data_IF_674836307966
#
_entry.id   IF_674836307966
#
_cell.length_a   1.000
_cell.length_b   1.000
_cell.length_c   1.000
_cell.angle_alpha   90.00
_cell.angle_beta   90.00
_cell.angle_gamma   90.00
#
_symmetry.space_group_name_H-M   'P 1'
#
loop_
_entity.id
_entity.type
_entity.pdbx_description
1 polymer ?
#
# COMPACT_ATOMS: atom_id res chain seq x y z
N UNK A 1 -22.14 25.99 -45.11
CA UNK A 1 -21.76 24.72 -44.84
C UNK A 1 -22.28 24.36 -43.59
N UNK A 2 -22.68 23.34 -42.78
CA UNK A 2 -22.80 23.10 -41.64
C UNK A 2 -21.59 21.70 -41.15
N UNK A 3 -20.16 22.69 -40.48
CA UNK A 3 -19.28 21.87 -39.92
C UNK A 3 -19.23 21.42 -39.25
N UNK A 4 -20.25 21.25 -38.53
CA UNK A 4 -20.81 20.36 -37.15
C UNK A 4 -21.29 18.98 -37.41
N UNK A 5 -22.12 19.22 -38.66
CA UNK A 5 -22.76 18.36 -39.60
C UNK A 5 -21.31 16.95 -40.15
N UNK A 6 -20.39 18.12 -40.64
CA UNK A 6 -19.04 17.25 -40.73
C UNK A 6 -18.51 16.82 -39.73
N UNK A 7 -18.17 17.32 -39.15
CA UNK A 7 -17.48 17.33 -38.04
C UNK A 7 -18.23 15.63 -36.76
N UNK A 8 -19.26 15.62 -37.18
CA UNK A 8 -20.11 14.55 -36.44
C UNK A 8 -19.68 13.20 -37.41
N UNK A 9 -20.10 13.74 -38.77
CA UNK A 9 -19.75 12.41 -39.67
C UNK A 9 -18.25 11.97 -39.74
N UNK A 10 -17.13 12.61 -39.41
CA UNK A 10 -16.15 12.70 -39.34
C UNK A 10 -15.55 11.58 -37.99
N UNK A 11 -16.07 11.93 -36.84
CA UNK A 11 -16.14 11.46 -36.02
C UNK A 11 -16.86 9.67 -35.81
N UNK A 12 -17.64 10.32 -36.64
CA UNK A 12 -18.57 8.47 -37.14
C UNK A 12 -17.81 7.77 -37.79
N UNK A 13 -17.41 8.30 -38.52
CA UNK A 13 -16.63 7.20 -39.76
C UNK A 13 -15.05 6.90 -39.01
N UNK A 14 -14.41 7.53 -38.39
CA UNK A 14 -13.37 7.29 -37.52
C UNK A 14 -13.68 6.39 -36.54
N UNK A 15 -14.29 6.63 -35.57
CA UNK A 15 -14.82 5.27 -34.47
C UNK A 15 -15.52 3.83 -35.12
N UNK A 16 -16.05 4.10 -36.18
CA UNK A 16 -16.23 2.72 -36.90
C UNK A 16 -15.48 2.19 -37.93
N UNK A 17 -14.57 3.24 -38.35
CA UNK A 17 -14.21 2.30 -39.38
C UNK A 17 -13.01 1.14 -38.79
N UNK A 18 -12.92 0.13 -39.36
CA UNK A 18 -12.47 -1.39 -38.63
C UNK A 18 -11.00 -1.48 -39.64
N UNK A 19 -11.38 -0.74 -41.54
CA UNK A 19 -10.09 -1.20 -42.31
C UNK A 19 -9.87 0.03 -42.77
N UNK A 20 -8.40 0.29 -42.93
CA UNK A 20 -7.85 1.86 -44.08
C UNK A 20 -8.69 2.72 -44.78
N UNK A 21 -8.58 1.59 -45.44
CA UNK A 21 -9.73 2.33 -46.23
C UNK A 21 -11.20 3.00 -46.30
N UNK A 22 -11.66 2.49 -45.17
CA UNK A 22 -12.58 3.08 -45.14
C UNK A 22 -12.82 4.79 -44.52
N UNK A 23 -11.20 5.19 -44.10
CA UNK A 23 -10.79 6.63 -43.84
C UNK A 23 -10.59 7.50 -44.91
N UNK A 24 -10.70 6.44 -46.30
CA UNK A 24 -10.15 7.71 -47.70
C UNK A 24 -11.23 8.60 -47.62
N UNK A 25 -12.62 8.81 -47.25
CA UNK A 25 -13.01 9.53 -47.56
C UNK A 25 -13.05 11.07 -46.72
N UNK A 26 -12.64 10.79 -45.16
CA UNK A 26 -12.37 11.86 -44.10
C UNK A 26 -11.31 12.30 -44.33
N UNK A 27 -9.94 11.48 -44.65
CA UNK A 27 -8.92 12.22 -45.32
C UNK A 27 -8.66 12.83 -46.42
N UNK A 28 -9.42 13.23 -47.41
CA UNK A 28 -9.87 14.13 -48.12
C UNK A 28 -10.37 15.35 -47.95
N UNK A 29 -10.60 15.43 -46.55
CA UNK A 29 -11.31 16.56 -45.59
C UNK A 29 -9.62 17.28 -44.82
N UNK A 30 -9.48 16.49 -44.73
CA UNK A 30 -8.06 16.89 -43.90
C UNK A 30 -6.39 17.35 -44.55
N UNK A 31 -6.26 19.10 -44.17
CA UNK A 31 -4.78 19.08 -45.01
C UNK A 31 -3.87 18.79 -44.36
N UNK A 32 -2.82 18.08 -45.41
CA UNK A 32 -1.71 17.68 -45.23
C UNK A 32 -0.69 17.94 -44.00
N UNK A 33 -0.68 19.15 -43.83
CA UNK A 33 0.15 20.23 -42.72
C UNK A 33 -0.54 20.35 -41.70
N UNK A 34 -1.95 18.87 -41.77
CA UNK A 34 -2.95 19.39 -40.72
C UNK A 34 -1.96 19.14 -39.14
N UNK A 35 -1.99 19.48 -38.37
CA UNK A 35 -1.75 19.41 -36.53
C UNK A 35 -2.55 18.14 -35.74
N UNK A 36 -1.50 17.27 -35.42
CA UNK A 36 -3.03 16.47 -34.69
C UNK A 36 -2.51 16.11 -33.10
N UNK A 37 -3.18 16.35 -32.09
CA UNK A 37 -3.30 15.75 -30.98
C UNK A 37 -4.18 15.23 -30.36
N UNK A 38 -3.71 13.88 -30.15
CA UNK A 38 -4.67 12.89 -29.37
C UNK A 38 -4.50 12.58 -28.27
N UNK A 39 -5.04 11.45 -27.62
CA UNK A 39 -5.40 11.11 -26.02
C UNK A 39 -4.28 10.86 -25.31
N UNK A 40 -3.30 10.43 -26.37
CA UNK A 40 -1.72 9.41 -25.71
C UNK A 40 -0.85 10.57 -25.51
N UNK A 41 0.11 9.81 -24.49
CA UNK A 41 1.23 11.21 -23.99
C UNK A 41 2.04 11.39 -25.54
N UNK A 42 1.82 10.41 -26.47
CA UNK A 42 2.88 10.06 -27.52
C UNK A 42 2.20 10.59 -28.82
N UNK A 43 1.04 11.31 -28.67
CA UNK A 43 0.02 11.62 -30.21
C UNK A 43 0.33 12.84 -29.90
N UNK A 44 1.09 13.20 -30.58
CA UNK A 44 1.78 14.90 -31.25
C UNK A 44 2.14 14.20 -32.27
N UNK A 45 1.43 14.75 -33.52
CA UNK A 45 1.74 14.74 -35.09
C UNK A 45 1.80 16.00 -35.70
N UNK A 46 3.15 16.62 -36.24
CA UNK A 46 2.73 17.81 -37.13
C UNK A 46 2.61 18.01 -38.35
N UNK A 47 2.14 16.82 -39.10
CA UNK A 47 1.49 16.46 -40.46
C UNK A 47 1.08 15.16 -40.06
N UNK A 48 -0.06 15.36 -41.43
CA UNK A 48 -1.50 14.28 -41.44
C UNK A 48 -0.44 12.66 -41.97
N UNK A 49 0.28 12.31 -42.39
CA UNK A 49 0.90 11.14 -42.57
C UNK A 49 1.11 10.49 -41.57
N UNK A 50 2.31 11.13 -40.85
CA UNK A 50 2.22 10.30 -39.53
C UNK A 50 1.75 9.88 -39.13
N UNK A 51 0.54 10.50 -38.39
CA UNK A 51 -1.13 10.30 -38.01
C UNK A 51 -1.64 8.94 -38.74
N UNK A 52 -1.87 9.54 -39.87
CA UNK A 52 -2.45 8.04 -41.08
C UNK A 52 -1.90 7.05 -40.29
N UNK A 53 0.00 6.96 -40.53
CA UNK A 53 0.33 5.57 -40.19
C UNK A 53 0.33 5.02 -38.93
N UNK A 54 0.10 6.22 -37.61
CA UNK A 54 -0.08 5.66 -36.40
C UNK A 54 -1.78 5.21 -36.59
N UNK A 55 -2.86 5.33 -36.60
CA UNK A 55 -3.98 4.94 -37.11
C UNK A 55 -4.40 3.55 -37.54
N UNK A 56 -3.38 3.23 -38.86
CA UNK A 56 -3.30 1.97 -39.14
C UNK A 56 -2.89 1.18 -38.43
N UNK A 57 -2.04 1.12 -37.51
CA UNK A 57 -1.55 0.33 -36.28
C UNK A 57 -2.43 0.36 -35.13
N UNK A 58 -3.58 1.28 -34.60
CA UNK A 58 -4.35 1.46 -33.86
C UNK A 58 -5.46 0.79 -34.13
N UNK A 59 -6.17 0.84 -35.29
CA UNK A 59 -6.86 -0.30 -36.15
C UNK A 59 -6.92 -1.54 -35.95
N UNK A 60 -5.84 -2.09 -36.39
CA UNK A 60 -5.33 -3.48 -35.87
C UNK A 60 -5.25 -3.96 -34.24
N UNK A 61 -5.21 -3.09 -33.74
CA UNK A 61 -5.05 -2.96 -32.07
C UNK A 61 -6.66 -3.25 -31.74
N UNK A 62 -7.96 -2.83 -32.31
CA UNK A 62 -8.95 -2.30 -32.04
C UNK A 62 -9.84 -3.29 -33.08
N UNK A 63 -9.24 -4.52 -33.16
CA UNK A 63 -10.27 -5.53 -34.17
C UNK A 63 -11.28 -6.12 -33.16
N UNK A 64 -11.13 -6.13 -31.95
CA UNK A 64 -11.72 -6.70 -31.18
C UNK A 64 -12.58 -5.69 -29.88
N UNK A 65 -12.53 -4.25 -30.10
CA UNK A 65 -13.41 -3.22 -29.78
C UNK A 65 -14.16 -2.99 -30.29
N UNK A 66 -15.24 -2.55 -29.87
CA UNK A 66 -16.54 -2.43 -30.93
C UNK A 66 -17.01 -0.99 -30.00
N UNK A 67 -16.43 0.13 -30.47
CA UNK A 67 -16.67 1.48 -29.99
C UNK A 67 -18.41 1.94 -30.43
N UNK A 68 -18.86 2.64 -29.95
CA UNK A 68 -20.63 2.90 -29.69
C UNK A 68 -20.14 4.37 -29.46
N UNK A 69 -20.93 5.54 -30.04
CA UNK A 69 -20.53 7.02 -29.31
C UNK A 69 -22.53 7.33 -28.89
N UNK A 70 -22.25 6.80 -27.36
CA UNK A 70 -23.81 7.22 -26.68
C UNK A 70 -24.56 8.48 -26.88
N UNK A 71 -23.43 9.16 -26.42
CA UNK A 71 -24.08 10.82 -26.41
C UNK A 71 -22.79 11.69 -27.07
N UNK A 72 -23.15 12.36 -27.51
CA UNK A 72 -22.39 13.51 -28.91
C UNK A 72 -22.71 15.21 -28.45
N UNK A 73 -22.35 15.80 -28.44
CA UNK A 73 -22.49 17.48 -28.61
C UNK A 73 -21.30 17.90 -29.51
N UNK A 74 -21.89 19.04 -30.30
CA UNK A 74 -21.15 20.34 -31.56
C UNK A 74 -21.48 21.11 -31.37
N UNK A 75 -20.71 22.40 -31.56
CA UNK A 75 -20.67 24.03 -31.08
C UNK A 75 -19.54 24.02 -31.97
N UNK A 76 -19.77 25.25 -33.33
CA UNK A 76 -19.18 25.91 -34.15
C UNK A 76 -18.91 27.55 -33.62
N UNK A 77 -17.68 28.07 -33.78
CA UNK A 77 -17.71 29.51 -33.91
C UNK A 77 -16.72 29.92 -35.09
N UNK A 78 -17.74 30.71 -35.81
CA UNK A 78 -16.30 31.77 -37.34
C UNK A 78 -15.19 32.10 -36.48
N UNK A 79 -13.98 32.48 -36.56
CA UNK A 79 -13.39 33.47 -36.23
C UNK A 79 -12.27 34.17 -37.19
N UNK A 80 -12.76 33.72 -38.31
CA UNK A 80 -12.51 34.49 -39.69
C UNK A 80 -13.70 34.19 -40.78
N UNK A 81 -13.20 34.78 -41.89
CA UNK A 81 -14.77 34.25 -42.82
C UNK A 81 -14.44 33.08 -44.04
N UNK A 82 -13.03 32.36 -43.39
CA UNK A 82 -11.94 31.62 -43.96
C UNK A 82 -11.93 30.54 -42.65
N UNK A 83 -12.17 30.69 -41.63
CA UNK A 83 -11.69 29.86 -40.27
C UNK A 83 -12.39 29.59 -39.45
N UNK A 84 -13.01 28.48 -38.96
CA UNK A 84 -14.29 28.48 -38.10
C UNK A 84 -13.32 26.88 -37.31
N UNK A 85 -13.99 27.49 -36.08
CA UNK A 85 -13.62 26.38 -34.94
C UNK A 85 -14.92 25.66 -34.24
N UNK A 86 -14.97 23.87 -34.83
CA UNK A 86 -15.70 23.17 -34.00
C UNK A 86 -15.15 22.72 -32.81
N UNK A 87 -16.12 23.03 -31.68
CA UNK A 87 -15.55 21.89 -30.62
C UNK A 87 -16.36 21.35 -30.10
N UNK A 88 -16.13 20.09 -29.20
CA UNK A 88 -17.90 19.41 -28.27
C UNK A 88 -17.36 18.26 -28.00
N UNK A 89 -17.89 17.20 -27.58
CA UNK A 89 -17.51 16.36 -26.71
C UNK A 89 -18.08 14.75 -27.27
N UNK A 90 -17.92 13.64 -27.34
CA UNK A 90 -18.35 12.52 -27.18
C UNK A 90 -18.08 11.38 -25.98
N UNK A 91 -19.30 11.34 -25.96
CA UNK A 91 -19.31 9.50 -25.14
C UNK A 91 -19.08 8.41 -25.77
N UNK A 92 -18.44 7.90 -24.74
CA UNK A 92 -18.22 6.47 -26.22
C UNK A 92 -17.89 5.42 -25.21
N UNK A 93 -18.47 4.34 -25.66
CA UNK A 93 -18.64 3.24 -24.81
C UNK A 93 -18.83 2.07 -25.70
N UNK A 94 -17.91 1.01 -24.99
CA UNK A 94 -18.13 -0.45 -25.63
C UNK A 94 -18.90 -1.59 -25.22
N UNK A 95 -19.97 -2.12 -25.55
CA UNK A 95 -21.04 -2.86 -25.10
C UNK A 95 -20.92 -4.08 -24.71
N UNK A 96 -19.44 -4.27 -24.63
CA UNK A 96 -19.22 -5.60 -23.61
C UNK A 96 -19.28 -7.12 -24.69
N UNK A 97 -19.78 -6.74 -25.85
CA UNK A 97 -19.29 -8.19 -26.51
C UNK A 97 -18.08 -9.05 -26.68
N UNK A 98 -16.73 -8.55 -25.83
CA UNK A 98 -15.68 -9.10 -25.81
C UNK A 98 -15.28 -8.87 -23.48
N UNK A 99 -14.77 -10.02 -24.02
CA UNK A 99 -14.39 -10.18 -21.92
C UNK A 99 -13.55 -9.69 -21.60
N UNK A 100 -12.46 -8.78 -22.40
CA UNK A 100 -11.29 -8.40 -22.26
C UNK A 100 -10.78 -7.16 -21.78
N UNK A 101 -11.91 -6.42 -22.87
CA UNK A 101 -11.59 -4.29 -22.34
C UNK A 101 -13.32 -3.92 -22.40
N UNK A 102 -13.63 -3.38 -21.11
CA UNK A 102 -14.82 -2.57 -20.89
C UNK A 102 -14.27 -1.05 -21.06
N UNK A 103 -14.44 -0.70 -22.26
CA UNK A 103 -14.32 0.91 -22.06
C UNK A 103 -15.86 1.73 -21.84
N UNK A 104 -15.26 2.90 -21.42
CA UNK A 104 -16.44 3.92 -21.27
C UNK A 104 -15.43 5.52 -20.81
N UNK A 105 -15.86 6.06 -22.02
CA UNK A 105 -14.73 7.08 -21.27
C UNK A 105 -15.56 8.82 -21.82
N UNK A 106 -15.12 9.63 -22.06
CA UNK A 106 -16.00 10.84 -22.32
C UNK A 106 -14.58 11.18 -22.73
N UNK A 107 -15.01 12.23 -24.20
CA UNK A 107 -14.14 12.46 -24.49
C UNK A 107 -14.15 14.16 -24.81
N UNK A 108 -13.26 15.36 -25.40
CA UNK A 108 -13.34 16.34 -25.84
C UNK A 108 -12.54 16.58 -26.29
N UNK A 109 -13.13 16.96 -27.65
CA UNK A 109 -12.64 17.63 -29.09
C UNK A 109 -12.84 19.42 -29.48
N UNK A 110 -11.87 19.36 -30.24
CA UNK A 110 -11.61 20.84 -30.88
C UNK A 110 -10.71 20.94 -32.48
N UNK A 111 -11.53 21.44 -33.29
CA UNK A 111 -11.36 20.84 -35.16
C UNK A 111 -11.58 22.17 -35.49
N UNK A 112 -9.73 22.91 -36.09
CA UNK A 112 -10.10 24.00 -36.43
C UNK A 112 -9.66 23.41 -38.53
N UNK A 113 -10.98 24.40 -38.87
CA UNK A 113 -11.38 24.25 -40.23
C UNK A 113 -11.01 25.74 -40.53
N UNK A 114 -10.22 25.24 -41.93
CA UNK A 114 -9.67 26.32 -43.06
C UNK A 114 -9.72 26.36 -44.15
N UNK A 115 -10.42 27.05 -44.80
CA UNK A 115 -10.37 27.47 -46.66
C UNK A 115 -9.42 27.55 -47.35
N UNK A 116 -8.96 26.29 -47.82
CA UNK A 116 -7.81 25.99 -48.63
C UNK A 116 -8.54 25.68 -50.01
N UNK A 117 -8.01 26.44 -50.76
CA UNK A 117 -8.27 26.18 -52.29
C UNK A 117 -9.78 26.19 -52.56
N UNK A 118 -10.26 26.91 -52.00
CA UNK A 118 -12.11 26.91 -51.94
C UNK A 118 -12.77 25.96 -51.30
N UNK A 119 -11.87 25.21 -50.13
CA UNK A 119 -12.42 24.28 -50.02
C UNK A 119 -12.30 24.03 -48.40
N UNK A 120 -12.94 23.56 -47.49
CA UNK A 120 -12.98 23.50 -45.86
C UNK A 120 -12.17 22.29 -45.91
N UNK A 121 -11.42 22.79 -45.44
CA UNK A 121 -10.15 21.82 -44.52
C UNK A 121 -9.76 21.99 -43.21
N UNK A 122 -9.18 20.22 -42.60
CA UNK A 122 -9.06 20.36 -41.09
C UNK A 122 -7.58 20.78 -41.10
N UNK A 123 -7.36 21.97 -40.45
CA UNK A 123 -6.25 22.42 -40.26
C UNK A 123 -5.28 21.97 -39.03
N UNK A 124 -6.32 21.66 -37.63
CA UNK A 124 -6.02 21.04 -35.93
C UNK A 124 -7.33 20.36 -35.88
N UNK A 125 -6.69 19.26 -35.20
CA UNK A 125 -7.48 18.53 -34.06
C UNK A 125 -7.04 18.33 -33.29
N UNK A 126 -7.44 18.37 -32.49
CA UNK A 126 -6.92 17.90 -30.54
C UNK A 126 -8.48 16.92 -30.13
N UNK A 127 -8.04 15.76 -29.63
CA UNK A 127 -9.34 15.05 -28.68
C UNK A 127 -8.30 14.95 -27.11
N UNK A 128 -8.88 15.04 -26.31
CA UNK A 128 -8.21 15.18 -25.13
C UNK A 128 -9.43 14.45 -24.25
N UNK A 129 -9.39 13.65 -23.37
CA UNK A 129 -9.68 13.17 -22.32
C UNK A 129 -9.92 14.02 -20.52
N UNK A 130 -11.16 13.87 -20.26
CA UNK A 130 -11.46 14.52 -18.69
C UNK A 130 -10.51 13.92 -17.77
N UNK A 131 -9.75 14.16 -16.79
CA UNK A 131 -9.49 12.95 -15.77
C UNK A 131 -10.61 13.04 -15.21
N UNK A 132 -11.17 11.79 -15.04
CA UNK A 132 -12.35 11.00 -14.75
C UNK A 132 -12.02 11.31 -12.91
N UNK A 133 -11.34 11.40 -12.47
CA UNK A 133 -11.00 11.38 -10.93
C UNK A 133 -10.80 13.05 -9.99
N UNK A 134 -11.14 13.94 -11.44
CA UNK A 134 -11.15 15.29 -10.96
C UNK A 134 -12.99 15.66 -10.91
N UNK A 135 -12.90 16.64 -9.28
CA UNK A 135 -14.40 16.70 -8.74
C UNK A 135 -14.15 17.89 -9.42
N UNK A 136 -15.74 18.84 -9.75
CA UNK A 136 -16.30 20.08 -10.08
C UNK A 136 -15.55 20.65 -9.22
N UNK A 137 -14.72 21.77 -9.53
CA UNK A 137 -13.95 23.07 -8.80
C UNK A 137 -12.97 22.94 -8.54
N UNK A 138 -12.09 21.39 -9.08
CA UNK A 138 -11.01 21.12 -8.86
C UNK A 138 -9.93 21.43 -9.48
N UNK A 139 -8.82 21.93 -9.62
CA UNK A 139 -8.11 22.49 -10.57
C UNK A 139 -6.69 21.75 -10.86
N UNK A 140 -6.31 20.93 -9.49
CA UNK A 140 -5.37 19.90 -9.58
C UNK A 140 -6.12 18.66 -9.41
N UNK A 141 -5.58 17.10 -9.62
CA UNK A 141 -5.64 16.20 -9.04
C UNK A 141 -5.59 15.80 -7.78
N UNK A 142 -6.74 16.52 -6.79
CA UNK A 142 -5.77 16.64 -5.49
C UNK A 142 -6.53 15.12 -4.75
N UNK A 143 -7.79 14.66 -5.54
CA UNK A 143 -8.41 13.04 -4.91
C UNK A 143 -6.93 12.15 -4.88
N UNK A 144 -6.29 11.94 -5.90
CA UNK A 144 -5.61 11.08 -6.10
C UNK A 144 -4.13 11.32 -5.24
N UNK A 145 -3.67 12.42 -5.08
CA UNK A 145 -3.30 12.32 -3.24
C UNK A 145 -3.48 12.17 -1.80
N UNK A 146 -4.96 12.36 -2.02
CA UNK A 146 -5.51 11.89 -0.74
C UNK A 146 -6.09 10.18 -0.67
N UNK A 147 -6.27 10.21 -1.52
CA UNK A 147 -6.24 8.17 -1.77
C UNK A 147 -4.88 7.44 -1.68
N UNK A 148 -3.78 7.99 -2.18
CA UNK A 148 -2.37 7.97 -1.97
C UNK A 148 -1.79 7.99 -0.41
N UNK A 149 -2.34 9.31 0.33
CA UNK A 149 -2.15 9.60 1.88
C UNK A 149 -3.10 8.30 2.12
N UNK A 150 -4.53 8.31 1.99
CA UNK A 150 -5.39 7.27 3.05
C UNK A 150 -4.50 5.51 2.57
N UNK A 151 -3.84 5.76 1.76
CA UNK A 151 -3.69 4.25 1.68
C UNK A 151 -2.17 3.86 2.35
N UNK A 152 -1.11 4.53 2.10
CA UNK A 152 -0.04 4.75 3.11
C UNK A 152 -0.56 4.47 4.80
N UNK A 153 -1.24 5.46 4.97
CA UNK A 153 -2.09 5.41 6.39
C UNK A 153 -2.21 4.08 6.51
N UNK A 154 -3.50 3.53 5.88
CA UNK A 154 -4.03 2.24 5.80
C UNK A 154 -3.07 0.98 6.10
N UNK A 155 -1.93 1.29 5.16
CA UNK A 155 -0.89 0.19 4.76
C UNK A 155 -0.10 0.48 6.47
N UNK A 156 0.07 1.27 6.50
CA UNK A 156 0.98 1.49 7.84
C UNK A 156 0.09 0.67 9.40
N UNK A 157 -1.19 1.53 9.31
CA UNK A 157 -1.72 0.84 10.35
C UNK A 157 -2.01 -1.00 9.82
N UNK A 158 -2.16 -1.26 9.21
CA UNK A 158 -2.36 -2.63 8.81
C UNK A 158 -0.56 -3.58 9.43
N UNK A 159 0.48 -2.71 9.02
CA UNK A 159 1.76 -2.99 9.05
C UNK A 159 1.82 -2.94 10.91
N UNK A 160 1.57 -2.01 11.40
CA UNK A 160 1.35 -2.07 13.17
C UNK A 160 0.61 -3.43 13.46
N UNK A 161 -0.46 -3.72 13.26
CA UNK A 161 -1.18 -4.29 13.52
C UNK A 161 -1.13 -6.04 13.23
N UNK A 162 -0.24 -5.99 12.30
CA UNK A 162 0.34 -7.32 11.76
C UNK A 162 1.64 -7.36 12.57
N UNK A 163 2.56 -6.69 13.28
CA UNK A 163 3.83 -6.57 14.13
C UNK A 163 3.58 -7.20 15.50
N UNK A 164 2.63 -6.27 15.95
CA UNK A 164 2.29 -6.01 17.19
C UNK A 164 1.55 -6.97 18.34
N UNK A 165 1.37 -7.54 18.97
CA UNK A 165 0.43 -7.88 19.92
C UNK A 165 -0.58 -6.88 20.32
N UNK A 166 -2.20 -7.18 20.10
CA UNK A 166 -2.96 -6.39 19.98
C UNK A 166 -3.06 -6.00 21.45
N UNK A 167 -3.32 -6.77 22.78
CA UNK A 167 -3.40 -6.06 23.60
C UNK A 167 -2.60 -5.44 24.56
N UNK A 168 -0.93 -5.47 23.98
CA UNK A 168 0.07 -5.41 24.84
C UNK A 168 1.12 -4.15 24.52
N UNK A 169 0.76 -4.21 22.82
CA UNK A 169 1.68 -3.17 22.18
C UNK A 169 3.19 -3.55 21.77
N UNK A 170 3.21 -4.82 22.50
CA UNK A 170 4.94 -5.41 22.56
C UNK A 170 5.16 -5.71 20.71
N UNK A 171 5.92 -6.47 20.63
CA UNK A 171 6.19 -6.86 18.93
C UNK A 171 5.34 -8.78 19.24
N UNK A 172 4.50 -9.12 18.44
CA UNK A 172 3.80 -10.28 18.53
C UNK A 172 5.19 -11.17 18.31
N UNK A 173 4.26 -12.94 18.55
CA UNK A 173 5.35 -14.23 18.33
C UNK A 173 6.24 -13.75 17.28
N UNK A 174 5.59 -14.10 16.01
CA UNK A 174 5.76 -13.83 14.51
C UNK A 174 7.15 -12.68 14.43
N UNK A 175 6.68 -11.30 14.42
CA UNK A 175 7.64 -10.32 14.70
C UNK A 175 9.12 -10.44 15.27
N UNK A 176 8.74 -11.09 16.78
CA UNK A 176 9.78 -11.12 17.75
C UNK A 176 10.85 -11.93 17.03
N UNK A 177 10.44 -13.06 16.53
CA UNK A 177 11.81 -13.91 15.85
C UNK A 177 12.23 -13.37 14.34
N UNK A 178 11.56 -12.86 13.87
CA UNK A 178 11.98 -12.21 12.28
C UNK A 178 12.38 -10.63 12.91
N UNK A 179 12.67 -9.91 13.92
CA UNK A 179 13.39 -8.93 14.24
C UNK A 179 14.68 -9.64 15.06
N UNK A 180 14.45 -10.70 15.59
CA UNK A 180 15.30 -10.99 16.78
C UNK A 180 16.56 -12.04 15.44
N UNK A 181 16.47 -12.33 14.49
CA UNK A 181 17.23 -13.18 13.48
C UNK A 181 17.69 -12.07 12.65
N UNK A 182 17.41 -10.62 12.25
CA UNK A 182 17.75 -9.62 11.87
C UNK A 182 18.72 -8.99 12.59
N UNK A 183 18.28 -8.92 14.29
CA UNK A 183 18.96 -8.74 15.26
C UNK A 183 20.15 -9.37 14.90
N UNK A 184 20.34 -10.86 15.63
CA UNK A 184 21.87 -11.88 15.42
C UNK A 184 22.62 -11.38 14.16
N UNK A 185 21.78 -10.68 13.27
CA UNK A 185 22.96 -10.68 11.76
C UNK A 185 23.96 -9.65 11.87
N UNK A 186 23.90 -8.62 13.17
CA UNK A 186 24.58 -6.97 13.14
C UNK A 186 25.52 -7.28 13.86
N UNK A 187 25.78 -8.97 14.65
CA UNK A 187 27.08 -9.60 15.12
C UNK A 187 27.09 -8.85 16.66
N UNK A 188 27.61 -9.51 17.39
CA UNK A 188 27.60 -9.15 19.28
C UNK A 188 27.18 -10.53 19.85
N UNK A 189 27.45 -9.88 21.18
CA UNK A 189 26.76 -10.67 22.36
C UNK A 189 25.43 -10.65 22.69
N UNK A 190 24.85 -11.38 22.20
CA UNK A 190 22.84 -11.26 22.54
C UNK A 190 22.97 -12.78 23.83
N UNK A 191 21.44 -12.01 24.87
CA UNK A 191 21.25 -12.77 25.92
C UNK A 191 19.51 -12.77 25.28
N UNK A 192 18.90 -13.95 25.36
CA UNK A 192 17.65 -14.34 24.98
C UNK A 192 16.68 -15.04 26.43
N UNK A 193 15.83 -14.13 26.82
CA UNK A 193 15.20 -14.30 27.99
C UNK A 193 13.51 -14.86 27.53
N UNK A 194 13.15 -15.78 28.83
CA UNK A 194 12.11 -16.58 28.16
C UNK A 194 11.14 -15.96 29.78
N UNK A 195 10.52 -15.36 29.80
CA UNK A 195 9.50 -14.84 31.23
C UNK A 195 7.93 -15.66 30.66
N UNK A 196 7.24 -15.59 31.79
CA UNK A 196 6.45 -16.24 32.17
C UNK A 196 5.59 -16.18 33.36
N UNK A 197 4.48 -15.52 33.55
CA UNK A 197 3.58 -15.09 34.69
C UNK A 197 3.03 -16.51 35.58
N UNK A 198 3.59 -16.41 36.81
CA UNK A 198 3.32 -17.35 38.10
C UNK A 198 1.69 -16.98 38.40
N UNK A 199 0.98 -18.14 37.98
CA UNK A 199 -0.26 -18.33 38.38
C UNK A 199 -1.07 -17.49 37.81
N UNK A 200 -0.82 -16.84 36.57
CA UNK A 200 -1.44 -15.78 36.20
C UNK A 200 -3.42 -16.39 35.62
N UNK A 201 -3.65 -17.79 35.70
CA UNK A 201 -5.24 -17.91 35.69
C UNK A 201 -5.47 -18.03 37.05
N UNK A 202 -5.15 -17.57 38.10
CA UNK A 202 -5.81 -17.37 39.48
C UNK A 202 -6.07 -15.75 39.22
N UNK A 203 -5.24 -14.94 38.69
CA UNK A 203 -5.52 -13.59 38.40
C UNK A 203 -7.22 -13.28 37.54
N UNK A 204 -7.17 -13.96 36.32
CA UNK A 204 -8.37 -14.30 35.75
C UNK A 204 -9.61 -14.78 36.72
N UNK A 205 -9.47 -16.00 37.74
CA UNK A 205 -10.20 -17.06 38.16
C UNK A 205 -11.11 -15.90 39.12
N UNK A 206 -10.30 -14.71 39.60
CA UNK A 206 -10.09 -13.80 41.23
C UNK A 206 -11.18 -13.05 40.67
N UNK A 207 -10.48 -12.09 39.60
CA UNK A 207 -10.76 -10.77 39.10
C UNK A 207 -10.93 -10.57 37.91
N UNK A 208 -11.73 -11.52 37.18
CA UNK A 208 -12.00 -11.75 35.90
C UNK A 208 -11.15 -11.41 34.53
N UNK A 209 -11.46 -11.79 33.41
CA UNK A 209 -9.80 -11.78 32.54
C UNK A 209 -10.05 -10.03 32.09
N UNK A 210 -10.84 -8.94 32.06
CA UNK A 210 -10.53 -7.47 32.17
C UNK A 210 -9.62 -7.32 32.97
N UNK A 211 -9.43 -7.66 34.22
CA UNK A 211 -8.29 -7.52 35.07
C UNK A 211 -7.12 -8.02 34.77
N UNK A 212 -7.10 -9.67 33.97
CA UNK A 212 -6.09 -10.19 33.88
C UNK A 212 -5.44 -9.66 32.17
N UNK A 213 -6.23 -8.70 31.45
CA UNK A 213 -6.03 -7.57 30.34
C UNK A 213 -5.03 -6.87 30.68
N UNK A 214 -5.38 -5.98 32.06
CA UNK A 214 -4.63 -4.92 32.69
C UNK A 214 -3.36 -5.08 33.39
N UNK A 215 -3.66 -6.05 33.70
CA UNK A 215 -1.82 -6.92 34.66
C UNK A 215 -1.36 -7.48 33.02
N UNK A 216 -1.46 -8.10 32.23
CA UNK A 216 -0.57 -7.99 30.88
C UNK A 216 -0.10 -6.48 30.64
N UNK A 217 -0.93 -5.59 30.05
CA UNK A 217 -0.38 -4.80 29.63
C UNK A 217 0.42 -3.58 30.88
N UNK A 218 0.09 -3.27 32.04
CA UNK A 218 0.77 -3.54 32.87
C UNK A 218 2.49 -4.09 32.95
N UNK A 219 2.47 -5.83 32.97
CA UNK A 219 3.58 -6.14 32.74
C UNK A 219 4.37 -6.09 31.43
N UNK A 220 3.57 -5.74 30.59
CA UNK A 220 4.44 -5.21 28.89
C UNK A 220 5.26 -3.74 29.09
N UNK A 221 4.01 -2.90 30.04
CA UNK A 221 4.94 -1.73 29.91
C UNK A 221 5.77 -1.48 30.82
N UNK A 222 6.08 -2.04 32.12
CA UNK A 222 7.19 -2.88 32.79
C UNK A 222 8.68 -3.42 32.47
N UNK A 223 8.60 -4.46 31.50
CA UNK A 223 9.28 -5.08 30.97
C UNK A 223 9.90 -4.26 29.73
N UNK A 224 9.35 -3.14 28.71
CA UNK A 224 9.71 -2.36 28.23
C UNK A 224 10.33 -1.33 28.63
N UNK A 225 9.75 -0.92 30.32
CA UNK A 225 10.84 0.03 31.21
C UNK A 225 12.02 -0.06 31.47
N UNK A 226 12.18 -1.52 31.61
CA UNK A 226 12.97 -2.74 32.28
C UNK A 226 14.47 -2.86 31.60
N UNK A 227 14.02 -2.47 30.00
CA UNK A 227 15.58 -2.87 29.31
C UNK A 227 15.50 -1.90 28.53
N UNK A 228 16.56 -1.77 27.68
CA UNK A 228 16.90 -0.68 26.48
C UNK A 228 16.21 -0.29 25.66
N UNK A 229 16.09 0.88 24.69
CA UNK A 229 15.74 0.86 23.85
C UNK A 229 15.94 0.02 22.67
N UNK A 230 17.02 -0.39 22.44
CA UNK A 230 17.29 -1.19 21.39
C UNK A 230 17.25 -2.75 21.57
N UNK A 231 16.37 -3.16 22.82
CA UNK A 231 16.86 -4.22 23.08
C UNK A 231 15.13 -4.98 22.45
N UNK A 232 14.80 -6.14 22.12
CA UNK A 232 13.75 -6.75 21.57
C UNK A 232 12.64 -7.15 22.92
N UNK A 233 11.75 -6.93 22.79
CA UNK A 233 10.22 -7.21 24.06
C UNK A 233 9.10 -7.72 23.11
N UNK A 234 9.45 -8.84 23.24
CA UNK A 234 7.82 -9.50 22.68
C UNK A 234 6.78 -10.10 23.77
N UNK A 235 5.84 -10.29 23.51
CA UNK A 235 4.88 -11.36 23.63
C UNK A 235 4.65 -12.51 22.54
N UNK A 236 5.13 -13.76 23.08
CA UNK A 236 4.92 -14.76 22.40
C UNK A 236 3.97 -15.78 22.73
N UNK A 237 3.49 -16.30 23.53
CA UNK A 237 2.07 -17.10 24.62
C UNK A 237 0.93 -15.98 24.91
N UNK A 238 -0.15 -16.50 25.63
CA UNK A 238 -1.09 -15.80 26.48
C UNK A 238 -0.38 -15.06 27.83
N UNK A 239 0.10 -15.67 28.67
CA UNK A 239 0.76 -15.11 29.58
C UNK A 239 2.43 -15.25 29.56
N UNK A 240 3.29 -15.36 28.43
CA UNK A 240 4.78 -15.55 28.23
C UNK A 240 5.00 -14.35 27.05
N UNK A 241 6.06 -14.12 27.94
CA UNK A 241 7.14 -12.75 27.11
C UNK A 241 8.46 -13.51 27.08
N UNK A 242 9.34 -12.39 25.95
CA UNK A 242 10.32 -12.55 25.20
C UNK A 242 11.74 -11.69 25.26
N UNK A 243 12.32 -11.62 25.60
CA UNK A 243 13.36 -10.51 25.49
C UNK A 243 14.38 -10.62 24.86
N UNK A 244 15.12 -10.01 24.26
CA UNK A 244 16.21 -10.13 22.96
C UNK A 244 17.31 -9.03 23.80
N UNK A 245 18.27 -9.25 24.27
CA UNK A 245 18.91 -8.30 25.06
C UNK A 245 20.28 -8.29 24.23
N UNK A 246 21.26 -7.13 23.32
CA UNK A 246 22.10 -7.02 23.34
C UNK A 246 23.06 -6.38 24.26
N UNK A 247 24.66 -6.53 24.24
CA UNK A 247 25.40 -6.22 24.38
C UNK A 247 25.83 -6.97 26.22
N UNK A 248 25.33 -7.19 27.16
CA UNK A 248 25.67 -7.36 28.18
C UNK A 248 27.00 -8.86 28.00
N UNK A 249 27.97 -8.50 28.89
CA UNK A 249 29.07 -9.10 28.15
C UNK A 249 29.31 -10.57 29.02
N UNK A 250 28.75 -10.79 30.11
CA UNK A 250 28.83 -11.75 31.75
C UNK A 250 27.14 -11.72 32.16
N UNK A 251 27.38 -12.86 32.76
CA UNK A 251 26.67 -13.82 33.48
C UNK A 251 26.02 -12.56 34.64
N UNK A 252 26.77 -11.74 35.46
CA UNK A 252 26.97 -10.82 36.39
C UNK A 252 26.13 -9.63 36.01
N UNK A 253 26.12 -9.59 34.66
CA UNK A 253 25.23 -7.88 34.01
C UNK A 253 23.89 -8.51 33.62
N UNK A 254 23.73 -9.53 33.34
CA UNK A 254 22.31 -9.79 32.61
C UNK A 254 21.63 -10.74 33.68
N UNK A 255 21.76 -11.18 35.22
CA UNK A 255 21.78 -11.52 35.93
C UNK A 255 21.16 -9.91 36.87
N UNK A 256 21.51 -9.27 36.82
CA UNK A 256 20.96 -7.59 36.94
C UNK A 256 20.20 -7.02 36.38
N UNK A 257 20.07 -7.27 35.11
CA UNK A 257 18.73 -7.19 34.18
C UNK A 257 17.56 -8.00 34.85
N UNK A 258 18.11 -9.00 35.05
CA UNK A 258 16.48 -10.33 35.24
C UNK A 258 16.35 -9.48 36.82
N UNK A 259 17.12 -9.28 37.63
CA UNK A 259 17.14 -9.19 39.29
C UNK A 259 16.09 -7.54 39.20
N UNK A 260 16.24 -6.70 38.16
CA UNK A 260 15.58 -5.75 38.17
C UNK A 260 14.31 -5.76 37.45
N UNK A 261 14.24 -6.54 36.85
CA UNK A 261 12.68 -7.22 35.49
C UNK A 261 11.61 -7.33 37.19
N UNK A 262 12.17 -8.62 37.61
CA UNK A 262 11.52 -9.34 38.90
C UNK A 262 11.11 -8.11 40.08
N UNK A 263 12.52 -7.01 40.35
CA UNK A 263 11.88 -6.10 41.15
C UNK A 263 10.70 -5.08 41.24
N UNK A 264 10.92 -5.00 39.65
CA UNK A 264 9.87 -3.72 39.30
C UNK A 264 8.26 -4.40 38.91
N UNK A 265 8.70 -5.97 38.47
CA UNK A 265 6.95 -6.46 38.44
C UNK A 265 6.59 -6.28 40.14
N UNK A 266 7.13 -6.78 40.65
CA UNK A 266 6.56 -7.28 42.54
C UNK A 266 6.34 -5.71 42.52
N UNK A 267 7.17 -4.65 42.46
CA UNK A 267 6.66 -3.19 42.96
C UNK A 267 5.52 -2.56 42.10
N UNK A 268 5.21 -3.25 41.18
CA UNK A 268 3.71 -2.97 40.56
C UNK A 268 2.74 -3.65 41.24
N UNK A 269 3.11 -4.91 41.73
CA UNK A 269 1.88 -5.84 42.30
C UNK A 269 1.43 -5.35 43.62
N UNK A 270 1.73 -3.62 44.37
CA UNK A 270 1.14 -3.38 45.02
C UNK A 270 0.28 -2.79 45.19
N UNK A 271 -0.36 -2.46 43.76
CA UNK A 271 -1.54 -1.91 43.66
C UNK A 271 -2.48 -2.47 43.36
N UNK A 272 -2.12 -3.82 43.49
CA UNK A 272 -3.59 -5.15 43.05
C UNK A 272 -3.89 -5.97 44.03
N UNK A 273 -5.18 -5.95 43.92
CA UNK A 273 -5.27 -6.94 44.69
C UNK A 273 -4.76 -8.57 44.95
N UNK A 274 -5.10 -9.20 43.59
CA UNK A 274 -4.23 -10.59 42.88
C UNK A 274 -3.18 -10.36 41.79
N UNK A 275 -1.81 -10.08 42.35
CA UNK A 275 -0.86 -10.10 41.21
C UNK A 275 0.14 -11.51 40.84
N UNK A 276 0.65 -11.29 39.78
CA UNK A 276 1.32 -13.18 39.62
C UNK A 276 2.87 -12.56 39.96
N UNK A 277 3.33 -14.01 39.99
CA UNK A 277 5.08 -13.47 40.02
C UNK A 277 4.99 -13.81 38.49
N UNK A 278 6.75 -13.92 39.09
CA UNK A 278 7.11 -14.15 37.35
C UNK A 278 8.58 -14.80 37.31
N UNK A 279 8.29 -16.39 36.50
CA UNK A 279 9.83 -16.77 36.54
C UNK A 279 10.27 -16.84 35.00
N UNK A 280 11.91 -16.49 35.36
CA UNK A 280 12.47 -15.71 33.75
C UNK A 280 13.57 -17.21 33.62
N UNK A 281 13.40 -17.81 32.50
CA UNK A 281 14.50 -18.42 32.21
C UNK A 281 15.63 -17.59 31.00
N UNK A 282 16.45 -17.82 30.80
CA UNK A 282 17.97 -16.83 30.40
C UNK A 282 19.11 -17.76 29.88
N UNK A 283 19.41 -17.29 28.60
CA UNK A 283 20.05 -18.29 27.59
C UNK A 283 21.03 -17.73 26.86
N UNK A 284 22.27 -17.14 26.69
CA UNK A 284 23.34 -16.92 25.75
C UNK A 284 23.02 -17.38 25.01
N UNK A 285 22.34 -16.42 23.67
CA UNK A 285 23.03 -16.90 22.28
C UNK A 285 24.49 -17.26 21.62
N UNK A 286 25.02 -18.27 21.39
CA UNK A 286 25.92 -18.92 20.55
C UNK A 286 26.31 -18.58 19.04
N UNK A 287 27.62 -18.38 18.93
CA UNK A 287 27.91 -17.92 17.42
C UNK A 287 27.54 -18.94 16.69
N UNK A 288 26.57 -18.50 15.55
CA UNK A 288 26.05 -19.05 14.64
C UNK A 288 24.38 -19.82 15.18
N UNK A 289 24.35 -19.47 16.26
CA UNK A 289 23.24 -20.22 16.74
C UNK A 289 21.83 -19.63 16.49
N UNK A 290 20.34 -20.14 15.88
CA UNK A 290 19.41 -19.94 15.96
C UNK A 290 19.00 -19.35 17.14
N UNK A 291 18.12 -18.01 16.60
CA UNK A 291 17.43 -17.55 17.69
C UNK A 291 16.53 -18.77 18.29
N UNK A 292 15.59 -19.32 17.53
CA UNK A 292 14.82 -20.60 18.63
C UNK A 292 15.18 -21.33 19.12
N UNK A 293 16.82 -22.10 18.82
CA UNK A 293 17.53 -22.65 19.91
C UNK A 293 18.26 -22.00 21.20
N UNK A 294 18.33 -20.67 21.12
CA UNK A 294 18.82 -20.14 22.20
C UNK A 294 17.55 -19.94 23.35
N UNK A 295 16.39 -19.57 22.40
CA UNK A 295 14.88 -19.46 22.84
C UNK A 295 14.41 -20.92 24.07
N UNK A 296 14.38 -21.69 23.00
CA UNK A 296 13.87 -23.46 23.79
C UNK A 296 15.58 -23.42 24.76
N UNK A 297 16.69 -23.19 24.87
CA UNK A 297 17.58 -23.42 25.96
C UNK A 297 16.61 -21.94 27.10
N UNK A 298 16.42 -20.86 27.05
CA UNK A 298 15.80 -20.40 27.89
C UNK A 298 14.63 -20.96 28.63
N UNK A 299 14.06 -21.02 27.89
CA UNK A 299 12.26 -21.99 28.29
C UNK A 299 12.33 -23.20 28.96
N UNK A 300 13.75 -24.09 28.40
CA UNK A 300 14.30 -25.05 29.80
C UNK A 300 14.28 -24.59 31.06
N UNK A 301 15.58 -23.67 31.15
CA UNK A 301 15.37 -22.63 31.83
C UNK A 301 14.50 -22.26 33.34
N UNK A 302 13.59 -21.62 32.05
CA UNK A 302 12.08 -21.04 33.18
C UNK A 302 11.47 -21.94 33.67
N UNK A 303 11.32 -23.33 32.90
CA UNK A 303 10.37 -24.46 33.60
C UNK A 303 11.26 -24.60 34.61
N UNK A 304 12.42 -24.99 34.58
CA UNK A 304 13.02 -25.29 36.50
C UNK A 304 12.74 -24.36 37.40
N UNK A 305 12.66 -22.81 37.07
CA UNK A 305 12.21 -22.33 38.13
C UNK A 305 10.80 -21.99 38.59
N UNK A 306 9.59 -21.96 37.66
CA UNK A 306 8.43 -22.96 37.50
C UNK A 306 8.03 -23.89 38.42
N UNK A 307 8.73 -25.33 38.06
CA UNK A 307 8.61 -25.97 39.23
C UNK A 307 9.33 -26.17 41.10
N UNK A 308 9.66 -25.04 40.74
CA UNK A 308 10.98 -24.72 42.17
C UNK A 308 10.10 -23.47 43.34
N UNK A 309 11.04 -22.66 42.81
CA UNK A 309 10.83 -21.45 43.86
C UNK A 309 9.66 -19.76 43.36
N UNK A 310 9.47 -20.37 41.97
CA UNK A 310 8.77 -19.12 41.11
C UNK A 310 9.63 -17.46 41.51
N UNK A 311 8.87 -17.18 40.99
CA UNK A 311 9.19 -15.45 41.02
C UNK A 311 10.89 -15.40 41.12
N UNK A 312 11.53 -15.94 40.44
CA UNK A 312 13.12 -16.03 40.07
C UNK A 312 13.59 -16.13 38.89
N UNK A 313 14.91 -16.57 38.89
CA UNK A 313 15.35 -16.41 37.24
C UNK A 313 16.49 -17.78 37.15
N UNK A 314 16.50 -17.70 36.24
CA UNK A 314 17.33 -19.32 35.97
C UNK A 314 18.35 -18.92 34.72
N UNK A 315 19.56 -19.39 34.61
CA UNK A 315 20.24 -19.10 33.41
C UNK A 315 20.60 -20.93 32.83
N UNK A 316 21.06 -20.61 31.71
CA UNK A 316 21.02 -22.17 31.23
C UNK A 316 22.21 -22.56 31.63
N UNK A 317 22.40 -24.03 31.87
CA UNK A 317 23.37 -24.95 33.01
C UNK A 317 23.85 -24.95 31.59
N UNK A 318 24.15 -24.61 30.08
CA UNK A 318 25.58 -25.12 29.39
C UNK A 318 26.38 -23.84 29.91
N UNK A 319 25.97 -22.93 30.14
CA UNK A 319 27.00 -21.78 30.35
C UNK A 319 28.32 -21.61 31.18
#
# INVERSE_FOLDING_TARGET
>A
MDLCKRTQQLWRIYMTAREPGALEEILEWVDPDCVVIGTGRHEFYDRLQPFVDAMGKEMAERRTVHLEIVDEWYAQRDLAPDVCLVYGGLHMRDPGLGEEFFVDMDTRFSILYQVRDGLWKVVHLHLSMPNAEQEEGEYYPKTLFEQVQEARDLAERMSRLARLDSLTGLLNHRTFFEEGKRYLERGGAFWCFMLDLDDFKRVNDTLGHLAGDEVLKTIAATLRSAVRNQDLVGRVGGDEFAILCAGPQGKAEISAVAGRILRMVAARGQAYACWPGMSIGIAKVRSGEDLQEAFRRADKAMYLVKGGTKNDFALDAGE
#
